data_IF_469360440365
#
_entry.id   IF_469360440365
#
_cell.length_a   1.000
_cell.length_b   1.000
_cell.length_c   1.000
_cell.angle_alpha   90.00
_cell.angle_beta   90.00
_cell.angle_gamma   90.00
#
_symmetry.space_group_name_H-M   'P 1'
#
loop_
_entity.id
_entity.type
_entity.pdbx_description
1 polymer ?
#
# COMPACT_ATOMS: atom_id res chain seq x y z
N UNK A 1 25.99 11.01 -0.88
CA UNK A 1 27.02 9.57 -0.26
C UNK A 1 25.47 9.10 0.94
N UNK A 2 25.48 7.79 0.87
CA UNK A 2 24.51 6.87 0.62
C UNK A 2 25.05 6.00 1.93
N UNK A 3 24.82 6.67 3.36
CA UNK A 3 25.46 5.74 4.26
C UNK A 3 24.32 4.10 4.13
N UNK A 4 25.29 3.33 4.83
CA UNK A 4 24.42 1.86 4.26
C UNK A 4 22.90 1.39 4.81
N UNK A 5 22.35 0.88 3.53
CA UNK A 5 21.18 0.30 4.29
C UNK A 5 21.47 -1.10 5.12
N UNK A 6 22.29 -1.14 6.34
CA UNK A 6 21.85 -2.10 7.24
C UNK A 6 20.68 -2.55 7.97
N UNK A 7 20.21 -3.57 7.73
CA UNK A 7 19.67 -4.95 8.46
C UNK A 7 18.13 -5.35 7.36
N UNK A 8 18.67 -5.96 6.30
CA UNK A 8 17.82 -6.66 6.24
C UNK A 8 18.05 -8.07 5.92
N UNK A 9 19.08 -9.38 6.72
CA UNK A 9 18.88 -10.48 6.27
C UNK A 9 18.40 -11.40 6.99
N UNK A 10 17.83 -11.55 7.94
CA UNK A 10 17.23 -12.30 8.92
C UNK A 10 17.24 -13.88 8.25
N UNK A 11 16.13 -13.71 6.63
CA UNK A 11 15.47 -14.81 6.35
C UNK A 11 17.10 -15.80 5.74
N UNK A 12 17.91 -14.84 5.39
CA UNK A 12 19.06 -15.96 4.79
C UNK A 12 19.93 -16.53 5.16
N UNK A 13 20.49 -16.36 6.76
CA UNK A 13 21.23 -16.99 7.64
C UNK A 13 22.61 -16.32 7.45
N UNK A 14 22.71 -15.19 6.88
CA UNK A 14 24.31 -14.69 6.51
C UNK A 14 23.92 -13.29 6.46
N UNK A 15 25.26 -12.81 7.37
CA UNK A 15 25.17 -11.13 7.51
C UNK A 15 25.76 -10.28 5.72
N UNK A 16 25.93 -9.53 6.05
CA UNK A 16 26.39 -8.76 4.94
C UNK A 16 25.89 -8.98 3.02
N UNK A 17 24.73 -9.20 3.37
CA UNK A 17 24.14 -9.75 1.69
C UNK A 17 23.79 -8.40 1.30
N UNK A 18 23.28 -8.02 0.49
CA UNK A 18 22.82 -7.31 -0.13
C UNK A 18 21.24 -7.30 -0.81
N UNK A 19 20.33 -7.14 -0.28
CA UNK A 19 18.83 -7.32 -0.33
C UNK A 19 17.94 -7.08 -1.18
N UNK A 20 17.88 -7.62 -2.30
CA UNK A 20 17.11 -7.71 -3.50
C UNK A 20 15.63 -8.74 -3.63
N UNK A 21 15.31 -8.35 -2.68
CA UNK A 21 14.23 -9.41 -1.88
C UNK A 21 12.85 -9.27 -1.57
N UNK A 22 12.77 -7.90 -1.30
CA UNK A 22 11.47 -7.24 -0.78
C UNK A 22 10.95 -6.03 -1.94
N UNK A 23 10.00 -5.96 -2.54
CA UNK A 23 9.60 -4.96 -3.27
C UNK A 23 9.32 -3.51 -3.02
N UNK A 24 10.15 -2.90 -1.90
CA UNK A 24 9.99 -1.62 -1.90
C UNK A 24 11.38 -0.95 -2.32
N UNK A 25 11.74 0.29 -2.16
CA UNK A 25 12.93 1.06 -3.03
C UNK A 25 13.72 2.12 -2.39
N UNK A 26 15.27 1.33 -2.87
CA UNK A 26 16.54 2.63 -1.83
C UNK A 26 16.23 3.78 -2.82
N UNK A 27 15.39 4.31 -3.38
CA UNK A 27 15.12 5.24 -3.63
C UNK A 27 13.87 6.30 -2.39
N UNK A 28 14.96 7.77 -2.06
CA UNK A 28 14.04 8.83 -1.51
C UNK A 28 12.49 9.08 -1.69
N UNK A 29 11.69 9.31 -1.02
CA UNK A 29 10.21 9.70 -1.36
C UNK A 29 10.06 11.19 -2.01
N UNK A 30 9.11 11.35 -2.87
CA UNK A 30 9.17 12.21 -3.97
C UNK A 30 8.56 14.04 -2.66
N UNK A 31 9.62 14.75 -3.05
CA UNK A 31 9.76 16.19 -2.10
C UNK A 31 8.37 16.63 -1.56
N UNK A 32 7.47 16.68 -2.62
CA UNK A 32 6.28 16.89 -2.34
C UNK A 32 5.16 15.73 -0.89
N UNK A 33 5.94 15.09 -0.98
CA UNK A 33 4.83 13.36 -0.44
C UNK A 33 5.66 14.00 1.03
N UNK A 34 7.09 14.56 0.99
CA UNK A 34 7.89 14.39 2.63
C UNK A 34 7.37 16.07 3.02
N UNK A 35 7.25 17.01 2.04
CA UNK A 35 6.61 18.61 2.41
C UNK A 35 5.08 18.38 2.73
N UNK A 36 4.36 17.51 2.32
CA UNK A 36 2.82 17.21 3.55
C UNK A 36 3.13 16.76 4.56
N UNK A 37 3.89 15.60 4.65
CA UNK A 37 4.00 14.97 6.29
C UNK A 37 4.65 15.72 7.16
N UNK A 38 5.55 16.08 6.81
CA UNK A 38 6.24 17.33 7.77
C UNK A 38 5.57 18.40 8.27
N UNK A 39 4.53 18.80 7.52
CA UNK A 39 3.44 19.74 7.45
C UNK A 39 2.25 19.48 8.76
N UNK A 40 2.27 17.74 8.32
CA UNK A 40 1.43 17.14 9.18
C UNK A 40 1.49 16.63 10.30
N UNK A 41 3.04 16.73 10.53
CA UNK A 41 3.71 16.60 11.84
C UNK A 41 3.96 17.47 12.51
N UNK A 42 3.78 18.82 11.91
CA UNK A 42 3.94 20.17 12.80
C UNK A 42 3.12 20.26 13.35
N UNK A 43 1.55 19.76 12.82
CA UNK A 43 0.65 20.14 13.30
C UNK A 43 0.25 19.93 14.84
N UNK A 44 0.84 18.50 15.33
CA UNK A 44 1.04 18.33 16.72
C UNK A 44 0.17 17.94 17.29
N UNK A 45 -1.26 17.52 16.62
CA UNK A 45 -2.60 16.83 17.33
C UNK A 45 -3.02 15.56 16.21
N UNK A 46 -2.28 14.50 17.01
CA UNK A 46 -2.57 13.04 16.08
C UNK A 46 -3.87 12.19 16.29
N UNK A 47 -4.94 12.81 16.74
CA UNK A 47 -6.34 12.11 16.89
C UNK A 47 -6.91 11.54 15.72
N UNK A 48 -8.17 10.93 15.95
CA UNK A 48 -8.87 10.22 14.48
C UNK A 48 -8.90 11.50 13.37
N UNK A 49 -8.29 10.52 12.51
CA UNK A 49 -8.29 10.94 10.58
C UNK A 49 -9.52 10.58 10.05
N UNK A 50 -9.93 11.39 9.39
CA UNK A 50 -11.10 11.13 8.62
C UNK A 50 -10.78 10.42 7.05
N UNK A 51 -10.27 9.53 6.62
CA UNK A 51 -10.03 9.48 5.36
C UNK A 51 -11.31 9.77 4.22
N UNK A 52 -12.48 9.80 4.96
CA UNK A 52 -13.59 10.12 3.52
C UNK A 52 -13.84 11.19 3.54
N UNK A 53 -12.62 12.16 2.60
CA UNK A 53 -12.80 13.37 2.61
C UNK A 53 -12.65 14.01 0.81
N UNK A 54 -13.47 14.97 0.67
CA UNK A 54 -13.63 15.44 -0.60
C UNK A 54 -12.10 15.47 -1.36
N UNK A 55 -11.21 15.68 -0.68
CA UNK A 55 -10.13 16.16 -1.44
C UNK A 55 -9.11 14.82 -1.45
N UNK A 56 -9.27 14.10 -0.62
CA UNK A 56 -8.71 12.57 -0.73
C UNK A 56 -9.25 12.03 -1.99
N UNK A 57 -10.80 12.36 -1.88
CA UNK A 57 -11.19 10.91 -3.08
C UNK A 57 -10.83 12.21 -4.29
N UNK A 58 -11.29 13.31 -4.63
CA UNK A 58 -11.01 13.57 -5.71
C UNK A 58 -9.70 13.08 -6.22
N UNK A 59 -8.31 13.67 -5.48
CA UNK A 59 -6.93 12.77 -5.74
C UNK A 59 -6.93 12.06 -5.81
N UNK A 60 -7.85 10.05 -5.55
CA UNK A 60 -7.52 9.50 -5.90
C UNK A 60 -8.47 9.70 -7.61
N UNK A 61 -9.80 9.97 -7.82
CA UNK A 61 -10.37 9.92 -8.83
C UNK A 61 -9.58 10.59 -10.06
N UNK A 62 -8.59 11.61 -9.81
CA UNK A 62 -8.37 12.29 -10.57
C UNK A 62 -6.55 11.74 -10.73
N UNK A 63 -6.38 10.87 -10.56
CA UNK A 63 -5.12 9.70 -10.53
C UNK A 63 -5.65 8.47 -11.85
N UNK A 64 -6.43 8.16 -11.39
CA UNK A 64 -7.37 6.93 -12.02
C UNK A 64 -7.72 7.33 -13.54
N UNK A 65 -8.12 8.72 -13.60
CA UNK A 65 -8.63 9.47 -15.00
C UNK A 65 -7.23 9.57 -15.82
N UNK A 66 -6.34 10.27 -14.71
CA UNK A 66 -5.17 10.67 -16.07
C UNK A 66 -3.98 9.74 -16.49
N UNK A 67 -3.90 8.46 -15.03
CA UNK A 67 -2.65 7.65 -15.83
C UNK A 67 -3.66 6.46 -16.54
N UNK A 68 -5.03 6.26 -16.15
CA UNK A 68 -5.40 4.95 -17.09
C UNK A 68 -6.48 5.10 -17.73
N UNK A 69 -6.92 6.70 -18.08
CA UNK A 69 -8.07 7.52 -18.89
C UNK A 69 -9.15 6.68 -18.47
N UNK A 70 -10.03 6.44 -16.78
CA UNK A 70 -10.20 5.38 -16.27
C UNK A 70 -11.86 6.58 -15.26
N UNK A 71 -12.49 6.26 -15.12
CA UNK A 71 -13.58 7.53 -14.75
C UNK A 71 -14.15 5.98 -13.01
N UNK A 72 -13.57 6.56 -12.36
CA UNK A 72 -13.72 5.96 -10.58
C UNK A 72 -15.26 6.67 -9.94
N UNK A 73 -16.05 5.83 -10.00
CA UNK A 73 -17.31 6.16 -8.82
C UNK A 73 -16.84 6.18 -7.03
N UNK A 74 -16.56 7.50 -6.83
CA UNK A 74 -15.74 7.70 -5.17
C UNK A 74 -16.39 7.17 -4.09
N UNK A 75 -18.09 6.78 -4.67
CA UNK A 75 -18.86 6.23 -3.55
C UNK A 75 -18.79 5.04 -3.48
N UNK A 76 -18.10 4.10 -4.24
CA UNK A 76 -17.78 2.96 -3.91
C UNK A 76 -16.14 2.49 -3.72
N UNK A 77 -15.54 3.66 -3.03
CA UNK A 77 -14.33 3.61 -2.63
C UNK A 77 -14.72 3.43 -1.44
N UNK A 78 -13.77 2.00 -0.75
CA UNK A 78 -13.64 1.42 0.27
C UNK A 78 -11.67 1.56 0.44
N UNK A 79 -11.65 2.15 1.95
CA UNK A 79 -10.64 2.13 2.41
C UNK A 79 -9.79 1.17 3.18
N UNK A 80 -8.87 0.50 2.97
CA UNK A 80 -8.31 -0.89 3.99
C UNK A 80 -7.21 -0.44 4.01
N UNK A 81 -6.13 -0.81 5.21
CA UNK A 81 -4.77 -1.06 5.31
C UNK A 81 -3.96 -1.71 4.55
N UNK A 82 -4.28 -2.38 4.03
CA UNK A 82 -3.50 -3.48 2.85
C UNK A 82 -4.71 -3.97 2.23
N UNK A 83 -3.62 -4.63 0.81
CA UNK A 83 -4.34 -5.14 -0.37
C UNK A 83 -4.51 -6.61 0.17
N UNK A 84 -4.09 -7.09 0.97
CA UNK A 84 -4.09 -9.16 1.40
C UNK A 84 -5.59 -8.63 2.33
N UNK A 85 -5.48 -7.51 3.37
CA UNK A 85 -6.23 -7.40 4.13
C UNK A 85 -7.69 -7.15 3.14
N UNK A 86 -7.48 -6.70 2.64
CA UNK A 86 -9.09 -6.49 1.74
C UNK A 86 -9.56 -7.53 0.88
N UNK A 87 -8.32 -8.31 0.05
CA UNK A 87 -8.79 -9.89 -0.26
C UNK A 87 -9.22 -10.62 0.51
N UNK A 88 -8.63 -11.02 1.52
CA UNK A 88 -9.52 -11.36 3.00
C UNK A 88 -10.16 -11.87 3.39
N UNK A 89 -10.74 -10.05 3.34
CA UNK A 89 -12.10 -9.77 4.10
C UNK A 89 -13.08 -10.03 2.04
N UNK A 90 -12.67 -9.36 1.29
CA UNK A 90 -13.59 -10.01 0.18
C UNK A 90 -13.38 -11.58 0.31
N UNK A 91 -13.24 -12.63 0.67
CA UNK A 91 -13.23 -14.00 0.51
C UNK A 91 -14.29 -14.74 1.24
N UNK A 92 -13.83 -14.13 2.76
CA UNK A 92 -14.55 -14.40 3.86
C UNK A 92 -16.39 -13.57 3.53
N UNK A 93 -16.11 -12.34 2.99
CA UNK A 93 -17.83 -11.75 2.61
C UNK A 93 -18.60 -12.21 1.46
N UNK A 94 -17.49 -13.31 0.34
CA UNK A 94 -18.33 -13.68 -0.53
C UNK A 94 -18.02 -15.43 -0.87
N UNK A 95 -17.38 -15.74 -0.19
CA UNK A 95 -17.18 -17.41 0.34
C UNK A 95 -17.92 -18.08 1.28
N UNK A 96 -18.28 -19.36 1.40
CA UNK A 96 -18.36 -20.15 2.59
C UNK A 96 -17.11 -21.19 2.23
N UNK A 97 -17.23 -21.79 3.94
CA UNK A 97 -16.25 -23.05 4.52
C UNK A 97 -15.78 -24.03 3.26
N UNK A 98 -15.15 -24.49 2.52
CA UNK A 98 -15.32 -25.10 1.77
C UNK A 98 -15.16 -24.96 0.15
N UNK A 99 -15.38 -23.50 -0.24
CA UNK A 99 -15.48 -23.13 -1.41
C UNK A 99 -14.15 -22.85 -1.69
N UNK A 100 -13.99 -23.26 -3.20
CA UNK A 100 -12.45 -23.17 -3.52
C UNK A 100 -12.39 -21.68 -4.94
N UNK A 101 -11.21 -21.40 -4.07
CA UNK A 101 -10.82 -19.62 -4.94
C UNK A 101 -9.73 -20.07 -5.78
N UNK A 102 -9.74 -19.34 -7.60
CA UNK A 102 -9.39 -20.00 -8.29
C UNK A 102 -8.03 -18.57 -8.32
N UNK A 103 -6.56 -19.25 -8.72
CA UNK A 103 -5.60 -18.28 -8.83
C UNK A 103 -4.76 -18.67 -9.54
N UNK A 104 -4.13 -17.91 -10.69
CA UNK A 104 -3.28 -17.76 -11.68
C UNK A 104 -1.66 -18.29 -11.49
N UNK A 105 -0.87 -19.21 -11.02
CA UNK A 105 0.49 -19.17 -10.96
C UNK A 105 1.52 -19.42 -11.95
N UNK A 106 3.04 -18.74 -11.52
CA UNK A 106 3.07 -17.99 -10.19
C UNK A 106 2.45 -16.79 -9.79
N UNK A 107 2.61 -16.49 -8.59
CA UNK A 107 1.94 -15.14 -7.77
C UNK A 107 2.50 -14.92 -6.92
N UNK A 108 2.33 -13.63 -6.44
CA UNK A 108 2.52 -13.41 -4.67
C UNK A 108 2.25 -14.19 -4.09
N UNK A 109 3.36 -14.91 -3.20
CA UNK A 109 3.00 -15.69 -1.97
C UNK A 109 2.12 -15.51 -1.20
N UNK A 110 1.98 -14.90 -0.78
CA UNK A 110 0.89 -14.05 0.71
C UNK A 110 0.01 -13.75 0.83
N UNK A 111 -0.59 -13.96 -1.03
CA UNK A 111 -2.08 -13.37 -1.22
C UNK A 111 -3.16 -14.38 -0.89
N UNK A 112 -2.86 -15.74 -0.81
CA UNK A 112 -3.52 -17.10 -0.89
C UNK A 112 -2.72 -18.17 -0.68
#
# INVERSE_FOLDING_TARGET
>A
MVHPVGLYCRPFGAADLLPFTISDMDFATAPCIIDALQTRIGHGVFGYSRWKNDEFLAAVAHWFHQRFHSTIDTRAIVYGPSVIYMLSELIRQWSDAGDGVVIHTPRLRRVL
#
